data_IF_229834437548
#
_entry.id   IF_229834437548
#
_cell.length_a   1.000
_cell.length_b   1.000
_cell.length_c   1.000
_cell.angle_alpha   90.00
_cell.angle_beta   90.00
_cell.angle_gamma   90.00
#
_symmetry.space_group_name_H-M   'P 1'
#
loop_
_entity.id
_entity.type
_entity.pdbx_description
1 polymer ?
#
# COMPACT_ATOMS: atom_id res chain seq x y z
N UNK A 1 -8.27 15.89 -8.34
CA UNK A 1 -8.06 15.06 -7.16
C UNK A 1 -6.95 16.04 -5.86
N UNK A 2 -7.16 16.43 -4.85
CA UNK A 2 -6.51 16.54 -4.11
C UNK A 2 -4.94 16.40 -4.37
N UNK A 3 -3.65 17.46 -4.16
CA UNK A 3 -2.47 16.91 -4.86
C UNK A 3 -2.25 15.77 -3.82
N UNK A 4 -2.28 15.97 -2.60
CA UNK A 4 -2.32 14.81 -1.06
C UNK A 4 -2.73 13.62 -1.48
N UNK A 5 -3.73 13.27 -2.26
CA UNK A 5 -4.73 12.34 -2.56
C UNK A 5 -3.14 11.30 -3.88
N UNK A 6 -3.11 12.05 -4.72
CA UNK A 6 -2.05 11.67 -6.11
C UNK A 6 -0.57 11.29 -5.56
N UNK A 7 -0.21 12.00 -4.37
CA UNK A 7 1.32 11.88 -4.51
C UNK A 7 1.02 10.54 -3.17
N UNK A 8 0.09 10.43 -2.52
CA UNK A 8 -0.50 9.11 -1.48
C UNK A 8 -0.56 7.63 -2.62
N UNK A 9 -1.14 8.01 -3.78
CA UNK A 9 -1.37 7.14 -4.68
C UNK A 9 -0.46 7.15 -5.58
N UNK A 10 0.54 7.98 -5.59
CA UNK A 10 2.13 7.76 -6.50
C UNK A 10 3.15 6.49 -5.62
N UNK A 11 3.34 7.21 -4.08
CA UNK A 11 3.81 6.00 -3.40
C UNK A 11 3.20 5.07 -2.89
N UNK A 12 1.72 4.57 -3.01
CA UNK A 12 1.42 3.59 -2.90
C UNK A 12 1.49 2.34 -4.48
N UNK A 13 1.73 2.79 -5.54
CA UNK A 13 1.75 2.41 -6.50
C UNK A 13 3.88 2.34 -6.84
N UNK A 14 4.24 3.00 -6.48
CA UNK A 14 6.21 2.73 -6.16
C UNK A 14 6.27 1.41 -5.57
N UNK A 15 5.45 1.55 -3.71
CA UNK A 15 5.61 0.65 -3.15
C UNK A 15 5.03 -1.10 -3.83
N UNK A 16 3.66 -1.06 -4.48
CA UNK A 16 3.61 -2.06 -4.81
C UNK A 16 4.57 -2.67 -6.07
N UNK A 17 5.30 -1.88 -7.00
CA UNK A 17 5.80 -2.13 -7.93
C UNK A 17 7.35 -2.69 -7.36
N UNK A 18 8.02 -1.97 -6.18
CA UNK A 18 8.85 -2.45 -5.40
C UNK A 18 8.47 -3.83 -4.94
N UNK A 19 7.43 -3.88 -4.08
CA UNK A 19 7.45 -5.63 -3.17
C UNK A 19 7.10 -6.56 -4.70
N UNK A 20 6.56 -6.40 -6.01
CA UNK A 20 6.35 -6.88 -7.31
C UNK A 20 7.82 -7.01 -7.87
N UNK A 21 8.96 -6.39 -8.19
CA UNK A 21 9.90 -6.48 -8.33
C UNK A 21 10.56 -7.48 -7.60
N UNK A 22 10.65 -7.21 -5.75
CA UNK A 22 11.42 -8.42 -4.90
C UNK A 22 11.03 -9.27 -5.22
N UNK A 23 9.46 -9.98 -5.44
CA UNK A 23 8.92 -11.43 -5.93
C UNK A 23 9.23 -11.90 -6.21
N UNK A 24 9.47 -11.05 -7.86
CA UNK A 24 9.95 -11.62 -9.40
C UNK A 24 11.34 -11.70 -9.08
N UNK A 25 12.24 -11.46 -7.76
CA UNK A 25 13.41 -12.31 -7.90
C UNK A 25 14.34 -11.04 -8.82
N UNK A 26 13.68 -9.50 -9.33
CA UNK A 26 14.54 -8.48 -10.06
C UNK A 26 15.22 -7.95 -9.42
N UNK A 27 15.24 -7.39 -8.31
CA UNK A 27 16.26 -6.91 -7.29
C UNK A 27 16.06 -7.29 -5.85
N UNK A 28 17.46 -7.03 -5.46
CA UNK A 28 17.46 -6.92 -3.43
C UNK A 28 17.00 -5.88 -2.62
N UNK A 29 15.84 -5.63 -3.09
CA UNK A 29 15.11 -4.45 -1.94
C UNK A 29 15.35 -4.70 -0.42
N UNK A 30 16.73 -4.23 0.22
CA UNK A 30 16.51 -5.03 2.06
C UNK A 30 15.51 -3.72 2.39
N UNK A 31 16.61 -3.30 3.70
CA UNK A 31 15.75 -2.09 4.28
C UNK A 31 15.08 -0.93 3.94
N UNK A 32 15.48 -0.41 2.58
CA UNK A 32 14.69 0.40 1.75
C UNK A 32 13.28 0.29 1.40
N UNK A 33 13.12 -0.86 1.21
CA UNK A 33 11.68 -1.54 1.02
C UNK A 33 10.36 -1.62 2.11
N UNK A 34 10.99 -1.45 3.60
CA UNK A 34 10.34 -1.20 4.54
C UNK A 34 10.21 -0.19 5.11
N UNK A 35 11.29 0.78 4.89
CA UNK A 35 10.87 2.45 4.80
C UNK A 35 10.03 3.39 3.92
N UNK A 36 9.62 2.37 2.43
CA UNK A 36 9.13 2.56 1.38
C UNK A 36 7.51 2.11 2.22
N UNK A 37 7.56 0.86 2.34
CA UNK A 37 6.46 0.24 3.14
C UNK A 37 5.54 0.76 4.47
N UNK A 38 6.51 1.39 5.03
CA UNK A 38 6.16 2.70 6.58
C UNK A 38 5.76 3.76 5.54
N UNK A 39 6.10 4.73 5.05
CA UNK A 39 6.01 5.58 4.37
C UNK A 39 4.23 5.33 4.02
N UNK A 40 3.81 4.46 3.12
CA UNK A 40 2.57 4.17 1.99
C UNK A 40 1.86 4.12 3.66
N UNK A 41 1.69 3.13 4.66
CA UNK A 41 0.98 2.64 5.63
C UNK A 41 0.82 4.11 6.19
N UNK A 42 2.00 5.05 6.53
CA UNK A 42 1.95 6.37 7.35
C UNK A 42 0.94 7.59 6.35
N UNK A 43 1.14 7.35 5.50
CA UNK A 43 0.17 8.11 4.47
C UNK A 43 -1.10 7.57 4.24
N UNK A 44 -1.70 6.30 4.25
CA UNK A 44 -2.92 5.82 3.70
C UNK A 44 -3.62 5.84 5.38
N UNK A 45 -2.81 5.99 6.53
CA UNK A 45 -3.47 6.17 8.14
C UNK A 45 -3.98 7.48 7.75
N UNK A 46 -3.11 8.16 7.60
CA UNK A 46 -2.98 10.00 7.79
C UNK A 46 -4.66 10.12 6.99
N UNK A 47 -4.51 9.83 5.56
CA UNK A 47 -5.51 10.33 4.73
C UNK A 47 -6.77 9.40 5.28
N UNK A 48 -6.85 7.99 5.85
CA UNK A 48 -7.88 7.67 6.53
C UNK A 48 -8.44 8.83 7.75
N UNK A 49 -7.42 9.29 8.81
CA UNK A 49 -8.01 9.93 9.73
C UNK A 49 -8.20 11.56 9.47
N UNK A 50 -8.05 12.04 8.53
CA UNK A 50 -8.28 13.29 7.65
C UNK A 50 -9.88 13.05 7.06
N UNK A 51 -10.15 11.80 6.10
CA UNK A 51 -10.90 11.55 5.46
C UNK A 51 -12.00 10.54 5.97
N UNK A 52 -11.86 10.07 6.96
CA UNK A 52 -12.86 8.67 7.17
C UNK A 52 -13.54 8.19 6.25
N UNK A 53 -12.65 7.62 4.89
CA UNK A 53 -13.28 7.04 4.24
C UNK A 53 -13.63 5.48 4.24
N UNK A 54 -14.41 4.72 4.06
CA UNK A 54 -14.46 3.31 4.07
C UNK A 54 -13.53 2.83 3.54
N UNK A 55 -13.61 3.16 2.23
CA UNK A 55 -12.24 2.15 1.20
C UNK A 55 -10.83 2.78 2.03
N UNK A 56 -10.24 3.40 2.61
CA UNK A 56 -9.03 3.90 3.23
C UNK A 56 -8.93 2.55 4.66
N UNK A 57 -10.23 2.35 5.07
CA UNK A 57 -10.38 1.36 5.91
C UNK A 57 -9.69 -0.03 5.62
N UNK A 58 -10.20 -0.58 4.34
CA UNK A 58 -9.33 -1.57 3.68
C UNK A 58 -8.49 -1.43 3.38
N UNK A 59 -7.74 -0.37 3.14
CA UNK A 59 -6.41 -0.09 2.47
C UNK A 59 -5.54 -0.38 3.44
N UNK A 60 -5.85 0.27 4.88
CA UNK A 60 -5.21 0.36 6.46
C UNK A 60 -5.10 -1.28 6.37
N UNK A 61 -5.92 -1.75 6.77
CA UNK A 61 -6.45 -2.61 7.39
C UNK A 61 -5.46 -4.03 6.70
N UNK A 62 -5.34 -3.93 5.06
CA UNK A 62 -4.85 -4.91 3.96
C UNK A 62 -3.65 -4.63 4.49
N UNK A 63 -2.88 -3.71 4.16
CA UNK A 63 -1.45 -3.00 4.91
C UNK A 63 -1.04 -3.13 6.31
N UNK A 64 -2.05 -3.48 7.19
CA UNK A 64 -1.47 -4.20 8.17
C UNK A 64 -1.32 -5.27 9.00
N UNK A 65 -2.09 -6.22 8.05
CA UNK A 65 -1.87 -7.47 7.64
C UNK A 65 -0.74 -8.19 6.59
N UNK A 66 0.13 -7.43 6.37
CA UNK A 66 1.47 -7.48 5.45
C UNK A 66 2.81 -8.19 6.81
N UNK A 67 2.64 -7.84 7.93
CA UNK A 67 3.32 -8.48 8.61
C UNK A 67 3.19 -10.22 8.90
N UNK A 68 1.52 -10.43 8.88
CA UNK A 68 1.14 -11.78 9.10
C UNK A 68 1.92 -12.62 8.01
N UNK A 69 1.83 -11.97 6.92
CA UNK A 69 1.83 -12.79 5.63
C UNK A 69 3.13 -13.27 5.00
N UNK A 70 3.33 -14.78 5.08
CA UNK A 70 4.95 -14.95 4.75
C UNK A 70 5.20 -14.56 3.60
N UNK A 71 5.95 -14.13 3.81
CA UNK A 71 7.50 -14.25 2.98
C UNK A 71 7.24 -15.24 1.47
N UNK A 72 7.24 -14.60 -0.07
CA UNK A 72 7.15 -15.34 -1.19
C UNK A 72 5.74 -16.26 -1.02
N UNK A 73 4.74 -15.98 -0.40
CA UNK A 73 3.30 -16.29 -0.58
C UNK A 73 2.91 -15.06 -1.66
N UNK A 74 1.70 -16.22 -2.59
CA UNK A 74 0.84 -15.07 -3.23
C UNK A 74 -0.21 -14.08 -2.39
N UNK A 75 0.02 -14.19 -1.05
CA UNK A 75 -0.95 -13.50 -0.01
C UNK A 75 -0.54 -12.04 0.04
N UNK A 76 0.80 -11.98 -0.23
CA UNK A 76 1.32 -10.58 0.03
C UNK A 76 1.25 -9.66 -1.32
N UNK A 77 1.65 -10.05 -2.61
CA UNK A 77 0.82 -9.16 -4.03
C UNK A 77 -0.88 -9.14 -3.65
N UNK A 78 -1.32 -10.46 -3.36
CA UNK A 78 -2.54 -10.27 -3.10
C UNK A 78 -3.59 -8.97 -2.12
N UNK A 79 -2.77 -8.94 -1.02
CA UNK A 79 -2.89 -7.65 -0.05
C UNK A 79 -2.81 -6.26 -0.79
N UNK A 80 -1.54 -6.26 -1.23
CA UNK A 80 -1.42 -5.16 -2.11
C UNK A 80 -2.63 -4.58 -3.10
N UNK A 81 -2.95 -5.79 -3.71
CA UNK A 81 -3.62 -5.30 -4.66
C UNK A 81 -5.60 -5.33 -3.66
N UNK A 82 -5.68 -5.86 -2.89
CA UNK A 82 -6.62 -5.52 -1.94
C UNK A 82 -6.76 -4.19 -1.43
N UNK A 83 -5.84 -3.79 -0.98
CA UNK A 83 -5.56 -2.53 -0.45
C UNK A 83 -5.17 -1.38 -1.61
N UNK A 84 -5.06 -1.58 -2.99
CA UNK A 84 -4.96 -0.41 -3.87
C UNK A 84 -6.42 -0.21 -4.36
N UNK A 85 -7.11 -1.53 -4.24
CA UNK A 85 -8.86 -1.44 -4.74
C UNK A 85 -9.29 -0.69 -3.28
N UNK A 86 -9.29 -0.88 -1.83
CA UNK A 86 -9.82 0.44 -1.28
C UNK A 86 -9.18 1.98 -1.58
N UNK A 87 -7.89 1.82 -2.12
CA UNK A 87 -7.67 3.18 -2.23
C UNK A 87 -8.66 3.44 -3.24
N UNK A 88 -8.57 2.91 -4.35
CA UNK A 88 -9.40 3.70 -5.68
C UNK A 88 -10.55 3.67 -5.41
N UNK A 89 -11.04 3.17 -4.87
CA UNK A 89 -12.95 2.86 -4.22
C UNK A 89 -12.67 4.49 -3.08
N UNK A 90 -11.54 4.52 -2.09
CA UNK A 90 -11.84 6.54 -1.95
C UNK A 90 -11.42 7.45 -2.98
N UNK A 91 -11.39 7.26 -3.96
CA UNK A 91 -10.86 8.06 -4.91
C UNK A 91 -12.17 8.46 -5.70
N UNK A 92 -13.18 7.73 -5.78
CA UNK A 92 -14.57 7.67 -6.28
C UNK A 92 -15.34 7.80 -5.34
N UNK A 93 -15.32 9.30 -4.99
CA UNK A 93 -16.53 9.54 -4.08
C UNK A 93 -18.02 9.35 -4.56
#
# INVERSE_FOLDING_TARGET
>A
MSPVFALGFGLYLLNLGVGLAAQLRLARFGVWHHWLYFAVFLSAAAALFFTRQAGLILTVASLAAFPWARPRSWIHPTLGALGLVGYLLSLNP
#
